data_IF_940666940708
#
_entry.id   IF_940666940708
#
_cell.length_a   1.000
_cell.length_b   1.000
_cell.length_c   1.000
_cell.angle_alpha   90.00
_cell.angle_beta   90.00
_cell.angle_gamma   90.00
#
_symmetry.space_group_name_H-M   'P 1'
#
loop_
_entity.id
_entity.type
_entity.pdbx_description
1 polymer ?
#
# COMPACT_ATOMS: atom_id res chain seq x y z
N UNK A 1 -16.26 -3.59 -4.14
CA UNK A 1 -14.88 -4.56 -4.66
C UNK A 1 -14.29 -3.98 -3.24
N UNK A 2 -13.58 -4.89 -2.99
CA UNK A 2 -12.56 -4.63 -2.08
C UNK A 2 -11.25 -4.09 -2.78
N UNK A 3 -11.00 -3.16 -1.99
CA UNK A 3 -9.93 -2.29 -2.28
C UNK A 3 -8.61 -3.14 -1.62
N UNK A 4 -7.43 -3.54 -2.53
CA UNK A 4 -5.81 -3.98 -2.36
C UNK A 4 -4.87 -2.62 -2.04
N UNK A 5 -4.45 -3.09 -0.48
CA UNK A 5 -3.68 -2.04 -0.13
C UNK A 5 -2.74 -2.81 0.45
N UNK A 6 -1.39 -2.82 -0.38
CA UNK A 6 0.11 -3.37 -0.32
C UNK A 6 1.21 -2.44 1.00
N UNK A 7 1.04 -2.83 1.73
CA UNK A 7 1.60 -2.26 3.22
C UNK A 7 3.07 -2.74 3.19
N UNK A 8 4.33 -1.98 3.40
CA UNK A 8 5.34 -1.91 4.02
C UNK A 8 5.39 -1.67 5.05
N UNK A 9 5.21 -2.17 6.45
CA UNK A 9 5.50 -0.95 7.92
C UNK A 9 7.00 -1.74 8.55
N UNK A 10 8.10 -1.88 7.67
CA UNK A 10 9.20 -2.43 8.03
C UNK A 10 9.94 -0.90 8.20
N UNK A 11 9.55 0.03 7.80
CA UNK A 11 9.92 1.50 8.39
C UNK A 11 9.59 1.82 9.64
N UNK A 12 10.41 1.88 10.62
CA UNK A 12 10.28 2.46 11.92
C UNK A 12 9.19 3.29 12.42
N UNK A 13 9.51 4.69 11.49
CA UNK A 13 8.66 5.47 11.61
C UNK A 13 7.51 6.07 10.58
N UNK A 14 7.28 5.49 9.70
CA UNK A 14 6.33 5.02 8.44
C UNK A 14 5.87 4.23 8.41
N UNK A 15 4.34 3.97 7.74
CA UNK A 15 3.88 3.10 6.87
C UNK A 15 3.87 3.23 5.90
N UNK A 16 4.44 2.76 4.41
CA UNK A 16 4.13 2.76 2.94
C UNK A 16 3.16 1.69 2.74
N UNK A 17 2.70 2.64 2.09
CA UNK A 17 0.99 1.41 1.13
C UNK A 17 1.13 1.83 -0.30
N UNK A 18 0.91 0.85 -0.98
CA UNK A 18 0.42 0.83 -2.54
C UNK A 18 -0.53 0.65 -2.98
N UNK A 19 -1.35 0.98 -3.80
CA UNK A 19 -3.18 0.64 -4.24
C UNK A 19 -2.90 0.51 -5.64
N UNK A 20 -2.69 -0.39 -6.47
CA UNK A 20 -3.01 -0.30 -8.23
C UNK A 20 -3.81 0.52 -8.41
N UNK A 21 -3.19 1.49 -9.52
CA UNK A 21 -4.43 2.04 -9.98
C UNK A 21 -4.21 3.73 -9.36
N UNK A 22 -3.85 3.52 -8.14
CA UNK A 22 -3.56 5.14 -7.17
C UNK A 22 -2.55 5.70 -7.02
N UNK A 23 -1.43 4.55 -6.50
CA UNK A 23 0.16 4.93 -6.46
C UNK A 23 0.29 4.48 -5.08
N UNK A 24 1.62 5.38 -4.47
CA UNK A 24 1.83 5.25 -3.35
C UNK A 24 1.60 6.10 -2.45
N UNK A 25 1.45 6.09 -1.02
CA UNK A 25 1.43 6.62 -0.15
C UNK A 25 2.08 6.46 1.60
N UNK A 26 1.82 7.46 2.38
CA UNK A 26 2.70 7.48 3.81
C UNK A 26 1.81 7.62 4.72
N UNK A 27 2.25 6.95 5.50
CA UNK A 27 1.01 7.11 7.04
C UNK A 27 1.84 6.73 8.26
N UNK A 28 1.86 8.01 9.07
CA UNK A 28 2.58 7.87 10.63
C UNK A 28 1.96 6.69 11.57
N UNK A 29 0.97 6.48 11.42
CA UNK A 29 0.30 4.94 12.52
C UNK A 29 -0.57 3.99 11.42
N UNK A 30 -0.39 2.61 11.88
CA UNK A 30 -1.66 1.59 11.57
C UNK A 30 -3.30 2.37 11.63
N UNK A 31 -3.27 3.05 12.68
CA UNK A 31 -4.42 3.63 13.02
C UNK A 31 -5.21 4.64 11.84
N UNK A 32 -3.91 5.96 11.59
CA UNK A 32 -4.19 6.88 10.65
C UNK A 32 -4.39 5.67 9.30
N UNK A 33 -3.56 4.80 8.56
CA UNK A 33 -3.53 4.44 7.68
C UNK A 33 -5.23 3.71 7.64
N UNK A 34 -5.45 2.61 8.60
CA UNK A 34 -6.96 2.20 8.10
C UNK A 34 -7.99 3.39 8.36
N UNK A 35 -7.96 4.50 9.06
CA UNK A 35 -9.24 5.14 9.15
C UNK A 35 -9.36 5.87 7.93
N UNK A 36 -7.75 6.22 7.41
CA UNK A 36 -8.08 7.46 6.39
C UNK A 36 -8.43 6.54 5.06
N UNK A 37 -7.78 5.23 5.02
CA UNK A 37 -7.74 4.13 3.85
C UNK A 37 -9.24 3.82 4.19
N UNK A 38 -10.42 3.11 5.15
CA UNK A 38 -11.37 3.07 4.75
C UNK A 38 -12.63 3.91 5.33
N UNK A 39 -12.11 5.67 5.53
CA UNK A 39 -12.84 6.90 4.51
C UNK A 39 -12.95 6.85 3.53
N UNK A 40 -11.54 6.77 2.55
CA UNK A 40 -11.58 6.75 0.90
C UNK A 40 -12.06 5.78 0.28
N UNK A 41 -12.14 4.19 0.91
CA UNK A 41 -11.95 3.34 -0.28
C UNK A 41 -13.11 2.12 0.22
N UNK A 42 -13.45 2.26 1.62
CA UNK A 42 -15.17 1.81 1.94
C UNK A 42 -13.83 0.30 2.51
N UNK A 43 -14.28 -0.48 2.07
CA UNK A 43 -13.62 -2.08 2.20
C UNK A 43 -12.35 -2.53 2.11
N UNK A 44 -11.21 -2.66 2.75
CA UNK A 44 -9.79 -2.35 2.28
C UNK A 44 -9.46 -3.89 2.40
N UNK A 45 -8.60 -4.49 2.08
CA UNK A 45 -7.61 -5.81 2.25
C UNK A 45 -6.08 -5.35 2.15
N UNK A 46 -6.26 -5.63 3.61
CA UNK A 46 -4.88 -5.20 3.92
C UNK A 46 -3.37 -6.04 3.47
N UNK A 47 -2.56 -6.18 2.29
CA UNK A 47 -1.62 -7.44 1.81
C UNK A 47 -0.21 -6.72 2.73
N UNK A 48 0.62 -7.77 3.31
CA UNK A 48 2.20 -7.43 3.78
C UNK A 48 2.68 -7.10 2.24
N UNK A 49 2.80 -6.08 2.33
CA UNK A 49 4.28 -5.99 0.88
C UNK A 49 5.64 -6.64 0.97
N UNK A 50 6.07 -7.80 1.13
CA UNK A 50 7.14 -8.94 1.34
C UNK A 50 8.16 -8.17 0.43
N UNK A 51 9.03 -8.09 0.90
CA UNK A 51 10.42 -8.02 -0.63
C UNK A 51 10.22 -9.02 -1.60
N UNK A 52 9.66 -10.27 -1.43
CA UNK A 52 9.43 -11.45 -2.83
C UNK A 52 7.96 -10.79 -3.28
N UNK A 53 7.04 -10.27 -2.84
CA UNK A 53 5.59 -9.66 -3.42
C UNK A 53 6.21 -8.08 -4.32
N UNK A 54 7.09 -7.46 -3.31
CA UNK A 54 7.06 -6.21 -3.83
C UNK A 54 8.08 -6.97 -5.84
N UNK A 55 8.73 -7.96 -5.10
CA UNK A 55 9.74 -7.95 -6.24
C UNK A 55 8.61 -9.17 -7.79
N UNK A 56 8.12 -9.27 -7.30
CA UNK A 56 7.11 -9.98 -8.30
C UNK A 56 6.08 -9.17 -8.90
N UNK A 57 5.77 -8.08 -7.88
CA UNK A 57 4.82 -6.65 -8.70
C UNK A 57 6.13 -6.24 -9.75
N UNK A 58 7.18 -5.83 -9.30
CA UNK A 58 8.04 -4.69 -9.79
C UNK A 58 8.53 -5.38 -11.15
N UNK A 59 8.69 -6.35 -11.03
CA UNK A 59 8.83 -7.61 -12.59
C UNK A 59 7.80 -7.57 -13.76
N UNK A 60 6.43 -7.50 -12.85
CA UNK A 60 5.24 -7.37 -13.76
C UNK A 60 5.13 -6.01 -14.29
N UNK A 61 5.60 -4.67 -13.98
CA UNK A 61 5.40 -3.71 -14.02
C UNK A 61 4.02 -2.59 -13.72
N UNK A 62 3.90 -3.16 -12.70
CA UNK A 62 2.69 -2.95 -11.43
C UNK A 62 2.79 -1.49 -11.09
N UNK A 63 4.19 -1.43 -10.61
CA UNK A 63 4.34 0.21 -10.59
C UNK A 63 4.89 1.15 -11.52
N UNK A 64 4.97 0.96 -12.79
CA UNK A 64 4.99 1.90 -13.64
C UNK A 64 4.56 2.98 -14.07
N UNK A 65 4.57 3.87 -14.17
CA UNK A 65 3.74 5.00 -13.67
C UNK A 65 3.96 5.80 -12.53
N UNK A 66 3.61 5.40 -11.76
CA UNK A 66 3.89 5.85 -10.11
C UNK A 66 5.19 6.51 -9.50
N UNK A 67 5.38 7.59 -8.95
CA UNK A 67 6.55 8.01 -8.13
C UNK A 67 6.36 7.40 -6.86
N UNK A 68 7.57 6.95 -6.37
CA UNK A 68 7.34 6.42 -4.77
C UNK A 68 7.20 7.69 -4.06
#
# INVERSE_FOLDING_TARGET
MVTKVYVDDDMADLIQTFIAGVGWDTFKSKDQMTSELHSEYGEVEIIPLTSELYAQMLASGVFEGYEP
#
